data_IF_720657168352
#
_entry.id   IF_720657168352
#
_cell.length_a   1.000
_cell.length_b   1.000
_cell.length_c   1.000
_cell.angle_alpha   90.00
_cell.angle_beta   90.00
_cell.angle_gamma   90.00
#
_symmetry.space_group_name_H-M   'P 1'
#
loop_
_entity.id
_entity.type
_entity.pdbx_description
1 polymer ?
#
# COMPACT_ATOMS: atom_id res chain seq x y z
N UNK A 1 -22.38 20.36 -19.10
CA UNK A 1 -22.61 21.16 -17.84
C UNK A 1 -21.15 21.40 -17.17
N UNK A 2 -20.46 22.85 -17.17
CA UNK A 2 -19.44 23.47 -16.87
C UNK A 2 -19.07 23.55 -15.19
N UNK A 3 -17.80 22.44 -14.76
CA UNK A 3 -17.51 22.63 -13.58
C UNK A 3 -17.04 24.18 -13.13
N UNK A 4 -17.40 25.20 -12.02
CA UNK A 4 -16.82 26.63 -11.52
C UNK A 4 -15.56 25.87 -10.66
N UNK A 5 -14.56 25.88 -10.91
CA UNK A 5 -13.29 26.06 -10.00
C UNK A 5 -13.71 26.64 -9.33
N UNK A 6 -13.60 25.90 -8.07
CA UNK A 6 -13.83 27.25 -6.76
C UNK A 6 -12.39 28.15 -6.36
N UNK A 7 -12.20 29.17 -6.22
CA UNK A 7 -11.28 29.53 -6.03
C UNK A 7 -11.05 29.54 -4.42
N UNK A 8 -9.62 29.66 -3.85
CA UNK A 8 -9.62 29.58 -2.42
C UNK A 8 -9.91 30.69 -1.69
N UNK A 9 -10.07 30.81 -0.34
CA UNK A 9 -10.52 31.46 0.70
C UNK A 9 -9.68 32.69 0.61
N UNK A 10 -8.41 33.09 0.06
CA UNK A 10 -7.75 33.92 0.52
C UNK A 10 -6.64 33.97 -0.86
N UNK A 11 -6.63 35.15 -0.96
CA UNK A 11 -5.54 35.82 -1.85
C UNK A 11 -4.09 35.30 -1.72
N UNK A 12 -3.45 35.30 -2.32
CA UNK A 12 -2.11 34.72 -2.66
C UNK A 12 -0.48 35.73 -1.66
N UNK A 13 -0.93 36.81 -1.56
CA UNK A 13 -0.61 38.17 -0.60
C UNK A 13 -1.15 37.75 0.64
N UNK A 14 -1.98 37.58 0.93
CA UNK A 14 -2.40 37.19 2.36
C UNK A 14 -1.96 35.89 2.49
N UNK A 15 -1.85 34.95 2.10
CA UNK A 15 -0.67 33.64 2.39
C UNK A 15 0.67 33.62 2.41
N UNK A 16 1.05 34.35 1.90
CA UNK A 16 2.37 34.77 1.92
C UNK A 16 2.17 35.86 3.35
N UNK A 17 1.60 36.13 3.75
CA UNK A 17 2.36 37.17 4.58
C UNK A 17 1.57 36.39 6.00
N UNK A 18 0.97 35.53 6.10
CA UNK A 18 0.66 34.74 7.19
C UNK A 18 2.14 33.71 7.73
N UNK A 19 2.59 32.97 6.21
CA UNK A 19 3.69 32.38 6.39
C UNK A 19 4.59 32.99 6.88
N UNK A 20 5.10 34.27 6.38
CA UNK A 20 6.06 34.85 7.39
C UNK A 20 5.98 35.13 8.67
N UNK A 21 4.55 35.19 9.22
CA UNK A 21 4.14 35.75 10.79
C UNK A 21 4.59 33.96 11.41
N UNK A 22 4.33 33.01 10.72
CA UNK A 22 4.27 31.47 11.28
C UNK A 22 5.85 31.05 11.62
N UNK A 23 6.77 31.65 10.33
CA UNK A 23 8.25 31.45 10.27
C UNK A 23 8.45 31.98 11.60
N UNK A 24 8.27 33.53 11.94
CA UNK A 24 8.95 34.43 12.99
C UNK A 24 8.42 33.48 14.16
N UNK A 25 7.17 33.24 14.27
CA UNK A 25 6.70 32.65 15.92
C UNK A 25 7.67 31.35 16.12
N UNK A 26 7.97 30.63 14.93
CA UNK A 26 8.60 29.45 15.18
C UNK A 26 9.73 29.57 15.74
N UNK A 27 10.56 30.82 15.53
CA UNK A 27 11.88 31.14 15.92
C UNK A 27 11.41 31.88 17.59
N UNK A 28 10.64 31.94 17.91
CA UNK A 28 10.79 32.38 19.61
C UNK A 28 9.52 31.82 20.55
N UNK A 29 9.58 30.55 19.80
CA UNK A 29 9.29 29.27 20.24
C UNK A 29 7.48 29.35 21.30
N UNK A 30 7.02 29.96 20.66
CA UNK A 30 5.54 30.69 20.45
C UNK A 30 4.70 29.57 19.62
N UNK A 31 3.88 28.42 20.77
CA UNK A 31 3.25 27.77 19.77
C UNK A 31 1.96 27.82 18.81
N UNK A 32 1.98 27.50 17.61
CA UNK A 32 0.75 27.71 16.92
C UNK A 32 -0.23 27.17 16.91
N UNK A 33 -1.61 27.44 17.25
CA UNK A 33 -3.07 26.72 17.45
C UNK A 33 -3.39 26.11 16.63
N UNK A 34 -3.21 24.60 17.33
CA UNK A 34 -3.59 23.40 15.83
C UNK A 34 -4.35 23.59 14.72
N UNK A 35 -5.87 24.69 14.86
CA UNK A 35 -6.09 24.88 13.35
C UNK A 35 -5.54 25.68 12.50
N UNK A 36 -4.42 26.32 12.61
CA UNK A 36 -3.08 26.83 11.35
C UNK A 36 -2.11 25.99 11.36
N UNK A 37 -2.15 24.31 11.85
CA UNK A 37 -1.63 23.78 11.22
C UNK A 37 -1.72 22.89 10.10
N UNK A 38 -3.68 22.61 10.41
CA UNK A 38 -3.93 21.80 9.46
C UNK A 38 -4.14 22.59 8.22
N UNK A 39 -4.28 24.12 8.05
CA UNK A 39 -4.30 25.00 6.62
C UNK A 39 -3.40 24.77 6.14
N UNK A 40 -1.69 24.67 6.26
CA UNK A 40 -1.15 25.37 5.87
C UNK A 40 0.10 23.26 5.19
N UNK A 41 -0.90 22.39 6.37
CA UNK A 41 0.15 20.99 5.94
C UNK A 41 1.23 20.81 6.08
N UNK A 42 2.04 21.89 7.11
CA UNK A 42 3.25 21.24 7.81
C UNK A 42 3.12 20.83 9.13
N UNK A 43 3.65 19.38 8.78
CA UNK A 43 3.66 18.08 9.88
C UNK A 43 5.68 18.44 10.33
N UNK A 44 5.75 19.62 11.29
CA UNK A 44 7.49 18.83 11.93
C UNK A 44 7.03 17.94 12.95
N UNK A 45 7.83 16.77 12.48
CA UNK A 45 7.92 16.00 13.79
C UNK A 45 8.29 15.83 15.09
N UNK A 46 7.51 15.61 16.36
CA UNK A 46 8.40 15.95 17.21
C UNK A 46 8.10 13.90 17.78
N UNK A 47 9.37 13.52 17.98
CA UNK A 47 9.47 12.10 18.66
C UNK A 47 8.57 12.14 19.87
N UNK A 48 7.66 11.13 19.46
CA UNK A 48 7.31 10.34 20.39
C UNK A 48 7.31 8.90 20.58
N UNK A 49 7.70 8.28 21.66
CA UNK A 49 7.44 6.60 22.26
C UNK A 49 6.51 6.12 21.27
N UNK A 50 6.51 4.61 21.05
CA UNK A 50 5.70 3.94 20.31
C UNK A 50 4.27 3.54 21.47
N UNK A 51 3.20 4.65 21.07
CA UNK A 51 2.14 4.74 21.27
C UNK A 51 1.64 3.27 20.85
N UNK A 52 0.63 2.15 21.77
CA UNK A 52 -0.13 1.23 21.01
C UNK A 52 -1.01 2.28 20.35
N UNK A 53 -1.12 2.29 19.19
CA UNK A 53 -2.64 2.83 18.72
C UNK A 53 -3.36 1.42 19.10
N UNK A 54 -4.51 1.35 19.64
CA UNK A 54 -5.89 0.79 19.86
C UNK A 54 -6.95 1.42 19.54
N UNK A 55 -6.80 1.00 18.35
CA UNK A 55 -8.36 1.02 17.47
C UNK A 55 -9.34 0.23 18.01
N UNK A 56 -9.90 0.56 18.31
CA UNK A 56 -11.34 0.52 19.42
C UNK A 56 -12.33 0.45 18.01
N UNK A 57 -13.08 -0.50 18.73
CA UNK A 57 -14.35 -0.89 18.05
C UNK A 57 -15.04 -0.61 16.78
N UNK A 58 -14.95 -1.78 15.62
CA UNK A 58 -16.06 -2.69 15.05
C UNK A 58 -15.43 -3.80 15.33
N UNK A 59 -16.85 -4.65 15.46
CA UNK A 59 -15.91 -6.10 15.48
C UNK A 59 -15.39 -7.38 14.68
N UNK A 60 -14.31 -6.78 13.90
CA UNK A 60 -13.15 -7.59 13.16
C UNK A 60 -12.99 -8.73 13.41
N UNK A 61 -13.70 -9.77 13.16
CA UNK A 61 -13.62 -11.01 13.48
C UNK A 61 -11.97 -11.20 12.77
N UNK A 62 -11.41 -10.61 11.84
CA UNK A 62 -9.87 -10.35 11.15
C UNK A 62 -8.82 -10.53 12.35
N UNK A 63 -8.04 -11.70 12.66
CA UNK A 63 -7.15 -11.70 13.66
C UNK A 63 -5.71 -11.14 13.22
N UNK A 64 -5.91 -10.45 12.09
CA UNK A 64 -4.65 -9.36 11.59
C UNK A 64 -3.63 -10.68 10.96
N UNK A 65 -2.62 -9.86 10.28
CA UNK A 65 -1.48 -10.78 9.06
C UNK A 65 -0.80 -11.67 10.37
N UNK A 66 -1.03 -13.08 9.89
CA UNK A 66 -0.07 -13.83 10.81
C UNK A 66 1.36 -14.35 9.98
N UNK A 67 2.27 -13.60 10.77
CA UNK A 67 4.05 -13.93 10.40
C UNK A 67 3.78 -15.66 9.87
N UNK A 68 4.47 -15.75 8.84
CA UNK A 68 4.72 -17.33 8.76
C UNK A 68 6.60 -17.86 8.59
N UNK A 69 7.53 -16.61 9.20
CA UNK A 69 8.84 -16.65 8.94
C UNK A 69 9.11 -15.89 8.23
N UNK A 70 10.55 -16.45 7.58
CA UNK A 70 11.28 -16.09 6.23
C UNK A 70 10.28 -16.13 5.32
N UNK A 71 11.02 -16.03 4.49
CA UNK A 71 10.74 -15.85 2.95
C UNK A 71 11.26 -17.45 2.51
N UNK A 72 10.87 -17.85 1.11
CA UNK A 72 10.98 -19.18 1.05
C UNK A 72 11.69 -19.39 -0.33
N UNK A 73 11.89 -18.25 -0.91
CA UNK A 73 12.68 -18.39 -2.28
C UNK A 73 13.96 -19.10 -2.68
N UNK A 74 13.98 -19.67 -3.63
CA UNK A 74 15.08 -20.72 -4.11
C UNK A 74 16.54 -19.66 -4.39
N UNK A 75 17.49 -20.51 -4.12
CA UNK A 75 18.60 -19.35 -4.77
C UNK A 75 18.85 -18.70 -6.26
N UNK A 76 18.07 -20.14 -7.03
CA UNK A 76 17.54 -19.84 -8.14
C UNK A 76 16.90 -18.03 -8.56
N UNK A 77 15.94 -18.17 -7.87
CA UNK A 77 15.00 -17.01 -7.64
C UNK A 77 15.46 -15.85 -7.45
N UNK A 78 16.87 -16.16 -6.38
CA UNK A 78 16.93 -14.60 -6.07
C UNK A 78 18.24 -13.97 -6.98
N UNK A 79 17.93 -14.67 -7.90
CA UNK A 79 19.18 -13.83 -8.76
C UNK A 79 19.16 -12.85 -9.65
N UNK A 80 20.22 -11.75 -9.38
CA UNK A 80 19.57 -10.46 -9.78
C UNK A 80 19.42 -9.99 -11.53
N UNK A 81 18.63 -9.65 -12.20
CA UNK A 81 18.58 -9.29 -13.39
C UNK A 81 18.97 -8.02 -14.17
N UNK A 82 19.67 -6.81 -12.97
CA UNK A 82 19.47 -5.22 -13.40
C UNK A 82 18.52 -4.69 -13.61
N UNK A 83 17.46 -5.04 -14.51
CA UNK A 83 16.56 -4.09 -14.81
C UNK A 83 15.23 -4.54 -13.91
N UNK A 84 14.90 -5.01 -12.95
CA UNK A 84 13.73 -5.57 -12.46
C UNK A 84 13.05 -6.07 -13.20
N UNK A 85 11.65 -6.67 -12.63
CA UNK A 85 10.69 -7.37 -13.55
C UNK A 85 9.44 -7.50 -12.47
N UNK A 86 8.40 -7.41 -13.23
CA UNK A 86 7.05 -7.54 -12.23
C UNK A 86 6.71 -9.14 -13.42
N UNK A 87 5.96 -10.16 -12.99
CA UNK A 87 5.58 -10.92 -13.78
C UNK A 87 3.97 -11.47 -13.07
N UNK A 88 2.63 -11.25 -14.17
CA UNK A 88 1.53 -11.42 -13.26
C UNK A 88 1.08 -12.74 -14.21
N UNK A 89 1.39 -14.00 -13.11
CA UNK A 89 0.22 -15.15 -13.41
C UNK A 89 -0.84 -15.47 -14.13
N UNK A 90 -1.07 -16.36 -15.11
CA UNK A 90 -2.58 -15.92 -15.90
C UNK A 90 -3.81 -16.31 -15.05
N UNK A 91 -4.30 -15.50 -15.43
CA UNK A 91 -5.39 -16.13 -14.77
C UNK A 91 -6.33 -17.32 -14.75
N UNK A 92 -7.23 -18.08 -13.36
CA UNK A 92 -7.74 -19.00 -13.49
C UNK A 92 -8.94 -19.33 -14.32
N UNK A 93 -9.80 -20.26 -15.00
CA UNK A 93 -10.56 -20.45 -15.05
C UNK A 93 -12.10 -19.65 -14.90
N UNK A 94 -11.90 -19.27 -13.59
CA UNK A 94 -13.12 -18.16 -13.02
C UNK A 94 -12.52 -16.48 -13.41
N UNK A 95 -11.51 -16.40 -13.91
CA UNK A 95 -10.98 -15.19 -14.15
C UNK A 95 -10.66 -14.35 -12.90
N UNK A 96 -9.82 -15.25 -11.87
CA UNK A 96 -9.31 -15.20 -10.89
C UNK A 96 -7.66 -14.99 -10.78
N UNK A 97 -7.27 -13.70 -10.43
CA UNK A 97 -5.76 -13.14 -9.90
C UNK A 97 -5.02 -14.56 -9.41
N UNK A 98 -3.98 -15.22 -9.98
CA UNK A 98 -3.66 -16.87 -9.38
C UNK A 98 -2.37 -15.90 -8.67
N UNK A 99 -1.22 -15.20 -8.94
CA UNK A 99 -0.24 -14.53 -8.20
C UNK A 99 0.65 -13.43 -8.99
N UNK A 100 1.33 -13.06 -8.23
CA UNK A 100 2.38 -12.52 -9.35
C UNK A 100 3.70 -12.09 -8.50
N UNK A 101 4.81 -12.36 -9.31
CA UNK A 101 6.32 -12.51 -9.00
C UNK A 101 6.88 -11.10 -9.45
N UNK A 102 7.79 -10.63 -8.53
CA UNK A 102 8.36 -8.97 -8.95
C UNK A 102 10.16 -9.62 -8.68
N UNK A 103 10.90 -8.73 -9.05
CA UNK A 103 12.33 -8.71 -9.00
C UNK A 103 12.37 -7.08 -8.94
N UNK A 104 12.26 -6.53 -7.45
CA UNK A 104 11.44 -4.89 -7.21
C UNK A 104 12.96 -3.85 -7.30
N UNK A 105 12.76 -3.38 -8.12
CA UNK A 105 14.68 -2.00 -8.07
C UNK A 105 14.21 -0.70 -7.54
N UNK A 106 15.08 0.03 -7.06
CA UNK A 106 14.45 1.42 -6.90
C UNK A 106 13.90 2.46 -7.91
N UNK A 107 14.43 2.02 -9.45
CA UNK A 107 14.23 2.20 -10.77
C UNK A 107 12.54 2.25 -10.72
N UNK A 108 11.78 1.26 -10.30
CA UNK A 108 10.55 0.79 -10.19
C UNK A 108 9.48 1.70 -9.39
N UNK A 109 9.91 2.30 -7.88
CA UNK A 109 8.94 2.74 -7.22
C UNK A 109 8.53 3.73 -7.98
N UNK A 110 6.97 4.15 -7.53
CA UNK A 110 6.05 5.06 -8.10
C UNK A 110 5.87 4.71 -9.84
N UNK A 111 6.02 3.86 -10.40
CA UNK A 111 5.99 3.92 -12.02
C UNK A 111 4.81 2.96 -11.97
N UNK A 112 4.19 2.82 -11.23
CA UNK A 112 2.80 1.59 -11.58
C UNK A 112 1.50 2.90 -11.48
N UNK A 113 0.33 2.14 -12.02
CA UNK A 113 -0.72 2.97 -11.70
C UNK A 113 -1.68 2.81 -10.97
N UNK A 114 -2.71 3.73 -10.63
CA UNK A 114 -4.23 3.43 -9.73
C UNK A 114 -5.14 2.37 -10.65
N UNK A 115 -5.44 1.65 -9.89
CA UNK A 115 -6.63 0.39 -9.87
C UNK A 115 -7.48 1.08 -11.01
N UNK A 116 -7.68 0.09 -12.49
CA UNK A 116 -8.29 0.74 -12.72
C UNK A 116 -10.18 0.87 -12.74
N UNK A 117 -10.98 1.51 -12.66
CA UNK A 117 -11.87 1.64 -11.94
C UNK A 117 -13.41 0.15 -13.30
N UNK A 118 -12.65 0.19 -14.14
CA UNK A 118 -13.42 -0.27 -15.42
C UNK A 118 -13.12 -2.12 -15.25
N UNK A 119 -12.00 -2.34 -14.17
CA UNK A 119 -11.57 -3.99 -14.07
C UNK A 119 -12.39 -4.18 -13.08
N UNK A 120 -13.24 -5.25 -13.08
CA UNK A 120 -13.64 -5.62 -12.12
C UNK A 120 -13.53 -7.27 -11.78
N UNK A 121 -12.26 -7.46 -10.57
CA UNK A 121 -12.14 -8.67 -10.22
C UNK A 121 -13.10 -9.71 -10.34
N UNK A 122 -13.00 -10.93 -9.84
CA UNK A 122 -14.33 -12.01 -9.53
C UNK A 122 -14.77 -11.61 -8.05
N UNK A 123 -16.18 -11.42 -8.10
CA UNK A 123 -16.39 -10.97 -6.41
C UNK A 123 -16.64 -9.44 -6.02
N UNK A 124 -16.21 -8.64 -7.06
CA UNK A 124 -16.41 -7.02 -6.60
C UNK A 124 -17.30 -6.79 -6.85
N UNK A 125 -18.18 -6.47 -5.58
CA UNK A 125 -18.78 -5.27 -4.96
C UNK A 125 -19.04 -3.78 -4.82
N UNK A 126 -19.31 -3.13 -5.76
CA UNK A 126 -19.24 -1.23 -5.38
C UNK A 126 -20.21 -1.19 -4.22
N UNK A 127 -19.73 -0.13 -3.61
CA UNK A 127 -19.95 0.73 -2.08
C UNK A 127 -19.65 0.05 -1.44
N UNK A 128 -19.67 0.93 -0.48
CA UNK A 128 -18.92 0.97 1.45
C UNK A 128 -19.27 0.18 2.20
N UNK A 129 -20.96 -0.05 2.04
CA UNK A 129 -21.54 -0.89 3.26
C UNK A 129 -22.52 -1.68 2.12
N UNK A 130 -22.56 -3.24 2.61
CA UNK A 130 -21.88 -3.42 3.21
C UNK A 130 -20.56 -4.58 3.13
N UNK A 131 -20.06 -4.16 1.86
CA UNK A 131 -18.96 -5.08 1.23
C UNK A 131 -17.46 -4.02 1.58
N UNK A 132 -17.63 -2.47 1.11
CA UNK A 132 -16.40 -2.03 0.91
C UNK A 132 -15.33 -2.96 0.97
N UNK A 133 -15.25 -3.51 -0.88
CA UNK A 133 -14.00 -4.16 -1.61
C UNK A 133 -13.10 -3.43 -2.49
N UNK A 134 -11.91 -3.56 -2.40
CA UNK A 134 -11.02 -2.71 -2.93
C UNK A 134 -10.70 -3.55 -4.01
N UNK A 135 -10.30 -2.65 -5.30
CA UNK A 135 -9.61 -3.63 -6.44
C UNK A 135 -7.93 -3.75 -5.73
N UNK A 136 -7.59 -4.74 -4.86
CA UNK A 136 -6.40 -4.99 -4.30
C UNK A 136 -5.51 -5.40 -5.04
N UNK A 137 -4.35 -4.53 -5.49
CA UNK A 137 -2.56 -5.07 -6.25
C UNK A 137 -2.38 -6.08 -5.70
N UNK A 138 -2.05 -7.15 -6.25
CA UNK A 138 -1.14 -7.88 -5.57
C UNK A 138 0.20 -7.37 -6.04
N UNK A 139 1.10 -6.43 -6.41
CA UNK A 139 1.84 -5.97 -6.94
C UNK A 139 1.67 -4.04 -6.41
N UNK A 140 1.52 -3.83 -5.79
CA UNK A 140 1.30 -2.94 -5.36
C UNK A 140 1.71 -1.47 -5.95
N UNK A 141 0.71 -0.06 -6.33
CA UNK A 141 1.43 0.96 -7.68
C UNK A 141 2.14 1.35 -7.27
N UNK A 142 2.46 1.71 -5.87
CA UNK A 142 4.07 2.42 -5.61
C UNK A 142 5.49 1.43 -5.46
N UNK A 143 5.03 0.10 -5.38
CA UNK A 143 6.16 -0.93 -6.54
C UNK A 143 6.26 -1.05 -7.65
N UNK A 144 5.45 -0.04 -8.53
CA UNK A 144 5.48 -0.14 -10.51
C UNK A 144 4.31 -1.31 -10.44
N UNK A 145 3.32 -1.30 -9.69
CA UNK A 145 2.36 -2.91 -10.39
C UNK A 145 1.42 -1.83 -11.45
N UNK A 146 1.13 -2.53 -12.08
CA UNK A 146 -0.29 -1.82 -12.92
C UNK A 146 -1.67 -2.00 -12.56
N UNK A 147 -2.59 -1.05 -12.35
CA UNK A 147 -3.57 -1.37 -12.27
C UNK A 147 -4.69 -1.35 -13.56
N UNK A 148 -3.99 -1.37 -14.59
CA UNK A 148 -4.78 -1.72 -15.69
C UNK A 148 -5.08 -3.69 -15.79
N UNK A 149 -3.73 -3.99 -15.46
CA UNK A 149 -3.93 -5.71 -15.79
C UNK A 149 -4.59 -6.63 -14.72
N UNK A 150 -5.74 -6.88 -15.35
CA UNK A 150 -6.72 -7.64 -14.52
C UNK A 150 -6.09 -8.81 -13.79
N UNK A 151 -4.71 -9.65 -14.49
CA UNK A 151 -4.10 -9.98 -13.29
C UNK A 151 -3.04 -9.88 -12.11
N UNK A 152 -3.15 -8.59 -12.06
CA UNK A 152 -2.54 -7.67 -10.64
C UNK A 152 -3.40 -7.27 -10.02
N UNK A 153 -5.09 -7.64 -10.32
CA UNK A 153 -6.29 -6.89 -9.43
C UNK A 153 -6.98 -8.12 -8.93
N UNK A 154 -7.00 -8.37 -7.23
CA UNK A 154 -8.24 -9.43 -6.68
C UNK A 154 -9.18 -8.55 -5.75
N UNK A 155 -10.13 -9.07 -5.71
CA UNK A 155 -11.21 -8.45 -4.44
C UNK A 155 -10.79 -8.36 -3.00
N UNK A 156 -10.29 -7.49 -2.36
CA UNK A 156 -9.49 -7.61 -1.24
C UNK A 156 -11.08 -6.98 -0.06
N UNK A 157 -11.17 -6.92 0.94
CA UNK A 157 -11.41 -5.78 1.97
C UNK A 157 -11.07 -4.95 1.93
N UNK A 158 -11.27 -3.76 2.12
CA UNK A 158 -9.99 -2.67 1.80
C UNK A 158 -10.23 -1.93 3.15
N UNK A 159 -10.97 -2.86 4.63
CA UNK A 159 -10.39 -2.48 5.46
C UNK A 159 -10.93 -4.17 6.37
N UNK A 160 -9.73 -4.62 7.07
CA UNK A 160 -8.91 -3.92 7.39
C UNK A 160 -7.31 -4.50 6.82
N UNK A 161 -8.09 -5.42 5.37
CA UNK A 161 -7.47 -6.44 4.63
C UNK A 161 -6.47 -5.78 3.55
N UNK A 162 -6.51 -5.01 2.95
CA UNK A 162 -5.86 -3.98 1.69
C UNK A 162 -5.53 -2.67 2.27
N UNK A 163 -5.62 -1.86 3.47
CA UNK A 163 -5.28 -1.14 4.37
C UNK A 163 -5.98 -1.62 5.82
N UNK A 164 -5.34 -1.60 7.17
CA UNK A 164 -3.68 -1.25 7.31
C UNK A 164 -2.28 -2.64 6.97
N UNK A 165 -3.70 -3.78 6.91
CA UNK A 165 -2.58 -4.86 6.68
C UNK A 165 -1.23 -5.25 5.94
N UNK A 166 -2.28 -5.13 4.43
CA UNK A 166 -1.19 -5.17 3.27
C UNK A 166 -0.24 -4.18 2.97
N UNK A 167 -1.01 -2.59 3.32
CA UNK A 167 0.08 -1.48 3.29
C UNK A 167 1.21 -1.69 3.63
N UNK A 168 1.25 -1.97 4.99
CA UNK A 168 2.40 -2.17 6.11
C UNK A 168 3.62 -3.27 5.55
N UNK A 169 3.37 -4.39 4.91
CA UNK A 169 4.20 -5.12 3.94
C UNK A 169 4.94 -4.21 3.33
N UNK A 170 4.28 -4.01 2.29
CA UNK A 170 4.63 -2.95 0.99
C UNK A 170 5.20 -1.94 1.59
N UNK A 171 4.88 -0.71 2.44
CA UNK A 171 5.45 -0.03 2.73
C UNK A 171 7.03 -0.27 3.54
N UNK A 172 7.06 -1.24 4.09
CA UNK A 172 8.61 -2.06 4.13
C UNK A 172 9.18 -2.23 3.40
N UNK A 173 8.68 -2.61 2.18
CA UNK A 173 9.37 -3.01 1.19
C UNK A 173 9.86 -1.68 0.18
N UNK A 174 9.18 -0.81 -0.26
CA UNK A 174 9.25 0.65 -0.13
C UNK A 174 10.16 1.10 0.15
N UNK A 175 10.80 1.36 1.32
CA UNK A 175 11.11 1.62 2.20
C UNK A 175 13.23 1.13 2.14
N UNK A 176 12.93 -0.06 1.85
CA UNK A 176 14.01 -1.14 1.63
C UNK A 176 14.19 -0.34 -0.15
N UNK A 177 13.90 -0.48 -0.77
CA UNK A 177 13.89 -0.31 -1.96
C UNK A 177 14.39 1.78 -2.53
N UNK A 178 13.86 2.65 -1.38
CA UNK A 178 14.11 3.87 -1.68
C UNK A 178 15.84 4.02 -0.71
N UNK A 179 16.14 2.81 -0.26
CA UNK A 179 17.65 2.70 0.87
C UNK A 179 18.81 2.23 -0.67
N UNK A 180 18.39 2.08 -1.93
CA UNK A 180 18.92 1.13 -3.23
C UNK A 180 18.71 -0.52 -2.76
N UNK A 181 18.18 -1.43 -2.35
CA UNK A 181 17.99 -2.57 -1.88
C UNK A 181 17.08 -2.58 -3.41
N UNK A 182 17.55 -4.14 -3.73
CA UNK A 182 16.69 -5.14 -4.73
C UNK A 182 15.71 -5.92 -3.98
N UNK A 183 14.79 -6.61 -4.01
CA UNK A 183 13.90 -7.15 -2.98
C UNK A 183 12.83 -8.03 -4.27
N UNK A 184 13.39 -9.20 -3.63
CA UNK A 184 12.72 -10.37 -4.45
C UNK A 184 10.91 -10.33 -3.88
N UNK A 185 9.95 -10.10 -4.15
CA UNK A 185 8.85 -10.38 -3.58
C UNK A 185 7.88 -11.30 -4.90
N UNK A 186 6.96 -12.07 -3.82
CA UNK A 186 5.86 -12.68 -4.49
C UNK A 186 4.65 -12.14 -3.34
N UNK A 187 2.95 -12.40 -4.26
CA UNK A 187 1.97 -12.39 -4.02
C UNK A 187 1.13 -13.02 -4.59
N UNK A 188 0.32 -14.32 -3.56
CA UNK A 188 -0.71 -15.40 -3.88
C UNK A 188 -1.99 -14.89 -2.84
N UNK A 189 -2.66 -15.00 -3.94
CA UNK A 189 -4.02 -14.54 -3.20
C UNK A 189 -4.68 -16.62 -3.45
N UNK A 190 -4.71 -17.31 -2.10
CA UNK A 190 -5.54 -18.32 -1.99
C UNK A 190 -6.93 -18.17 -1.55
N UNK A 191 -7.85 -19.68 -2.36
CA UNK A 191 -8.85 -19.34 -3.13
C UNK A 191 -9.14 -21.11 -2.21
N UNK A 192 -10.74 -20.96 -2.06
CA UNK A 192 -11.21 -22.36 -1.63
C UNK A 192 -12.33 -22.67 -2.79
N UNK A 193 -11.69 -23.65 -3.88
CA UNK A 193 -12.88 -24.25 -4.35
C UNK A 193 -13.30 -23.06 -5.25
N UNK A 194 -14.55 -22.70 -6.10
CA UNK A 194 -15.16 -22.10 -6.64
C UNK A 194 -15.32 -20.38 -5.93
N UNK A 195 -15.07 -20.35 -5.02
CA UNK A 195 -15.25 -18.71 -4.31
C UNK A 195 -14.34 -17.96 -5.13
N UNK A 196 -15.31 -16.81 -5.22
CA UNK A 196 -14.63 -15.96 -6.31
C UNK A 196 -13.58 -14.54 -5.49
N UNK A 197 -13.48 -15.07 -4.25
CA UNK A 197 -13.27 -14.01 -3.31
C UNK A 197 -11.94 -14.89 -2.46
N UNK A 198 -10.69 -14.26 -2.69
CA UNK A 198 -9.86 -15.34 -2.30
C UNK A 198 -9.75 -15.81 -0.41
N UNK A 199 -9.93 -16.45 0.33
CA UNK A 199 -9.71 -17.15 1.76
C UNK A 199 -8.82 -15.78 2.32
N UNK A 200 -7.85 -16.23 1.52
CA UNK A 200 -6.68 -15.25 2.16
C UNK A 200 -5.54 -14.89 1.37
N UNK A 201 -4.55 -13.75 1.33
CA UNK A 201 -3.72 -13.38 0.66
C UNK A 201 -2.51 -13.69 1.22
N UNK A 202 -0.94 -14.56 0.69
CA UNK A 202 0.02 -14.42 0.96
C UNK A 202 1.08 -13.38 0.15
N UNK A 203 2.04 -12.52 1.21
CA UNK A 203 2.84 -12.11 0.89
C UNK A 203 3.92 -12.89 1.17
N UNK A 204 5.55 -12.96 0.34
CA UNK A 204 7.11 -12.20 0.76
C UNK A 204 7.68 -12.13 0.08
N UNK A 205 8.83 -12.07 1.07
CA UNK A 205 9.94 -10.56 0.23
C UNK A 205 10.85 -10.94 0.81
N UNK A 206 12.21 -10.89 0.18
CA UNK A 206 13.41 -11.00 0.54
C UNK A 206 14.48 -10.08 -0.35
N UNK A 207 15.22 -8.80 0.28
CA UNK A 207 16.44 -8.56 0.35
C UNK A 207 17.54 -9.38 -0.49
N UNK A 208 17.83 -8.88 -1.62
CA UNK A 208 18.83 -9.68 -2.05
C UNK A 208 20.90 -9.04 -1.57
N UNK A 209 20.57 -7.68 -0.85
CA UNK A 209 21.89 -7.28 -0.14
C UNK A 209 21.75 -8.25 1.07
N UNK A 210 22.96 -8.57 1.45
CA UNK A 210 23.71 -9.38 2.38
C UNK A 210 23.36 -8.74 3.56
N UNK A 211 22.98 -7.08 4.17
CA UNK A 211 22.48 -6.98 5.33
C UNK A 211 21.18 -6.58 5.26
N UNK A 212 20.24 -7.04 4.57
CA UNK A 212 18.81 -6.72 4.23
C UNK A 212 18.13 -7.20 5.71
N UNK A 213 16.82 -6.01 5.91
CA UNK A 213 16.02 -6.56 6.86
C UNK A 213 14.82 -6.96 6.57
N UNK A 214 14.50 -7.32 4.74
CA UNK A 214 13.77 -7.43 4.21
C UNK A 214 13.69 -9.08 4.27
N UNK A 215 13.17 -9.89 5.37
CA UNK A 215 13.03 -10.98 4.85
C UNK A 215 11.46 -11.84 5.84
N UNK A 216 10.62 -12.14 5.04
CA UNK A 216 9.64 -12.12 5.60
C UNK A 216 8.39 -13.07 4.55
N UNK A 217 7.43 -13.74 5.16
CA UNK A 217 6.29 -14.63 4.69
C UNK A 217 5.41 -13.90 5.94
N UNK A 218 3.96 -13.90 4.77
CA UNK A 218 3.12 -13.33 5.93
C UNK A 218 1.68 -13.72 4.90
N UNK A 219 0.38 -14.08 6.04
CA UNK A 219 -0.21 -14.23 5.47
C UNK A 219 -1.83 -13.75 6.20
N UNK A 220 -2.44 -13.01 4.90
CA UNK A 220 -3.99 -12.39 5.24
C UNK A 220 -5.29 -12.62 5.17
N UNK A 221 -5.93 -13.22 6.20
CA UNK A 221 -7.28 -13.49 5.85
C UNK A 221 -7.78 -12.10 5.33
N UNK A 222 -8.57 -12.94 3.75
CA UNK A 222 -9.31 -11.73 3.92
C UNK A 222 -11.21 -11.44 3.96
N UNK A 223 -11.21 -10.99 5.38
CA UNK A 223 -12.19 -11.09 6.02
C UNK A 223 -12.75 -9.51 6.74
N UNK A 224 -13.76 -8.90 7.05
CA UNK A 224 -14.03 -8.22 7.84
C UNK A 224 -13.51 -7.76 9.32
#
# INVERSE_FOLDING_TARGET
MARKKQKPPFSPAVMLGALLIILTLGVFGIQVPDNIQELFGIHTQEQTKPSKEQYQNSTSKNPGPKELGAATFSAEEMTDNKQGWIDYHPLDSLGRATGADALLKPAMVNTGTPANKDVRPPGFISGTDPNNHSRGHLIGRQLGGSGDDARNLTTLYQTPVNTPFMTKYENQIRQALDKGETIRYRVIPIYEGNELLCKQIELEAKGLNKNTTIDFRVSILNEK
#
